data_IF_303357590647
#
_entry.id   IF_303357590647
#
_cell.length_a   1.000
_cell.length_b   1.000
_cell.length_c   1.000
_cell.angle_alpha   90.00
_cell.angle_beta   90.00
_cell.angle_gamma   90.00
#
_symmetry.space_group_name_H-M   'P 1'
#
loop_
_entity.id
_entity.type
_entity.pdbx_description
1 polymer ?
#
# COMPACT_ATOMS: atom_id res chain seq x y z
N UNK A 1 -21.57 6.60 33.75
CA UNK A 1 -21.51 6.71 32.12
C UNK A 1 -20.41 6.52 32.58
N UNK A 2 -20.26 5.60 31.10
CA UNK A 2 -18.43 4.98 31.11
C UNK A 2 -18.10 6.20 29.71
N UNK A 3 -17.14 6.99 30.10
CA UNK A 3 -16.97 7.86 29.08
C UNK A 3 -16.04 6.92 28.02
N UNK A 4 -16.35 6.44 26.98
CA UNK A 4 -15.44 6.38 25.37
C UNK A 4 -14.11 7.30 25.21
N UNK A 5 -13.41 6.92 25.58
CA UNK A 5 -12.52 7.61 24.87
C UNK A 5 -11.59 6.94 24.22
N UNK A 6 -12.14 7.27 22.79
CA UNK A 6 -11.43 6.34 21.39
C UNK A 6 -10.39 6.42 21.85
N UNK A 7 -9.58 5.74 21.65
CA UNK A 7 -8.26 5.82 21.42
C UNK A 7 -7.27 6.09 19.91
N UNK A 8 -8.18 6.99 19.72
CA UNK A 8 -8.01 7.65 17.92
C UNK A 8 -6.47 7.28 17.46
N UNK A 9 -5.68 6.06 17.15
CA UNK A 9 -4.62 6.08 16.44
C UNK A 9 -5.13 7.79 15.28
N UNK A 10 -4.34 8.75 14.91
CA UNK A 10 -4.11 9.25 14.00
C UNK A 10 -4.74 8.72 12.77
N UNK A 11 -6.12 9.19 12.09
CA UNK A 11 -6.44 8.71 10.91
C UNK A 11 -5.51 9.34 9.73
N UNK A 12 -4.71 8.98 9.61
CA UNK A 12 -3.48 9.20 8.99
C UNK A 12 -3.71 8.89 7.61
N UNK A 13 -3.57 9.34 6.86
CA UNK A 13 -3.95 8.52 5.46
C UNK A 13 -2.63 8.47 4.79
N UNK A 14 -2.56 7.48 4.65
CA UNK A 14 -1.37 6.57 3.90
C UNK A 14 -0.88 7.04 2.39
N UNK A 15 -2.49 7.20 2.14
CA UNK A 15 -2.18 7.93 0.49
C UNK A 15 -1.41 9.66 0.42
N UNK A 16 -1.44 10.32 1.34
CA UNK A 16 -0.98 11.81 1.17
C UNK A 16 -0.31 12.25 2.45
N UNK A 17 -0.25 11.59 3.85
CA UNK A 17 0.60 11.31 4.70
C UNK A 17 -0.11 12.84 5.33
N UNK A 18 -0.99 13.26 5.24
CA UNK A 18 -2.30 14.35 6.02
C UNK A 18 -3.40 13.33 6.83
N UNK A 19 -3.29 13.68 8.13
CA UNK A 19 -4.20 13.31 9.63
C UNK A 19 -5.70 14.09 9.28
N UNK A 20 -6.74 13.22 9.71
CA UNK A 20 -8.58 13.85 9.06
C UNK A 20 -9.13 13.09 8.50
N UNK A 21 -8.83 12.48 7.58
CA UNK A 21 -9.67 11.26 6.40
C UNK A 21 -8.51 10.11 6.19
N UNK A 22 -9.52 9.03 5.64
CA UNK A 22 -8.82 7.77 5.76
C UNK A 22 -8.11 7.75 4.04
N UNK A 23 -7.05 7.08 3.66
CA UNK A 23 -6.81 6.66 2.50
C UNK A 23 -8.06 5.95 1.59
N UNK A 24 -8.86 6.36 1.76
CA UNK A 24 -10.29 5.94 0.78
C UNK A 24 -11.16 7.35 0.40
N UNK A 25 -10.78 8.35 1.19
CA UNK A 25 -11.11 9.23 0.75
C UNK A 25 -10.57 10.76 0.60
N UNK A 26 -9.18 10.33 0.87
CA UNK A 26 -8.20 11.31 0.00
C UNK A 26 -8.58 11.61 -1.47
N UNK A 27 -8.57 13.37 -1.79
CA UNK A 27 -9.04 13.28 -3.19
C UNK A 27 -7.46 13.84 -4.00
N UNK A 28 -6.60 13.39 -3.16
CA UNK A 28 -5.10 13.54 -4.00
C UNK A 28 -5.65 11.82 -4.52
N UNK A 29 -5.71 11.89 -5.62
CA UNK A 29 -5.93 11.28 -6.91
C UNK A 29 -3.86 10.34 -7.30
N UNK A 30 -3.08 11.38 -6.99
CA UNK A 30 -1.62 10.77 -7.13
C UNK A 30 -1.73 10.22 -5.49
N UNK A 31 -0.56 8.72 -5.61
CA UNK A 31 -0.06 7.68 -5.00
C UNK A 31 1.01 8.42 -4.07
N UNK A 32 0.86 8.10 -2.51
CA UNK A 32 2.05 9.06 -1.98
C UNK A 32 3.17 7.94 -2.30
N UNK A 33 4.56 9.14 -2.27
CA UNK A 33 5.78 8.29 -2.72
C UNK A 33 6.61 7.31 -1.50
N UNK A 34 6.49 6.61 -2.09
CA UNK A 34 6.64 5.04 -1.35
C UNK A 34 8.12 5.02 -0.52
N UNK A 35 8.51 5.85 -0.81
CA UNK A 35 10.31 6.74 -0.22
C UNK A 35 10.30 7.60 0.85
N UNK A 36 9.05 8.55 0.85
CA UNK A 36 9.05 9.74 1.97
C UNK A 36 7.73 10.10 2.41
N UNK A 37 6.77 9.08 1.91
CA UNK A 37 5.17 9.12 2.44
C UNK A 37 4.26 10.61 1.63
N UNK A 38 4.84 11.40 1.09
CA UNK A 38 4.23 12.46 0.59
C UNK A 38 3.91 12.46 -0.69
N UNK A 39 2.47 12.60 -1.01
CA UNK A 39 2.07 12.98 -2.24
C UNK A 39 2.68 14.00 -3.17
N UNK A 40 2.16 13.76 -4.58
CA UNK A 40 2.31 14.59 -5.48
C UNK A 40 3.77 14.38 -6.71
N UNK A 41 4.34 12.84 -6.19
CA UNK A 41 5.43 12.49 -6.89
C UNK A 41 5.51 11.23 -6.45
N UNK A 42 6.40 9.90 -7.27
CA UNK A 42 6.62 8.42 -6.97
C UNK A 42 7.73 8.50 -6.98
N UNK A 43 8.47 7.73 -6.25
CA UNK A 43 9.78 6.73 -5.20
C UNK A 43 10.63 7.70 -6.09
N UNK A 44 10.73 7.19 -7.33
CA UNK A 44 11.86 7.45 -8.24
C UNK A 44 11.95 8.81 -8.39
N UNK A 45 10.74 10.29 -8.64
CA UNK A 45 11.39 11.36 -8.92
C UNK A 45 11.68 11.90 -7.13
N UNK A 46 11.99 11.16 -6.14
CA UNK A 46 11.87 11.59 -4.47
C UNK A 46 13.18 11.73 -4.24
N UNK A 47 13.31 13.50 -3.88
CA UNK A 47 15.04 14.12 -3.61
C UNK A 47 14.94 13.60 -2.44
N UNK A 48 14.53 12.86 -1.28
CA UNK A 48 14.65 12.49 0.27
C UNK A 48 15.74 11.22 -0.20
N UNK A 49 16.77 10.75 0.72
CA UNK A 49 17.24 9.74 0.77
C UNK A 49 16.76 8.57 0.76
N UNK A 50 16.92 7.54 0.02
CA UNK A 50 15.85 6.34 -0.08
C UNK A 50 15.90 5.74 1.36
N UNK A 51 14.60 5.35 2.24
CA UNK A 51 14.56 5.10 3.55
C UNK A 51 15.27 3.52 3.24
N UNK A 52 16.39 3.59 4.34
CA UNK A 52 16.89 1.78 4.38
C UNK A 52 15.68 1.19 5.21
N UNK A 53 14.55 0.80 4.40
CA UNK A 53 13.45 0.07 4.30
C UNK A 53 14.24 -1.86 3.97
N UNK A 54 14.58 -2.65 4.83
CA UNK A 54 14.90 -3.95 4.09
C UNK A 54 14.15 -4.69 3.03
N UNK A 55 14.98 -4.65 2.11
CA UNK A 55 13.99 -5.32 0.99
C UNK A 55 13.26 -6.30 1.68
N UNK A 56 12.19 -5.68 1.48
CA UNK A 56 10.69 -6.96 1.48
C UNK A 56 10.57 -7.37 0.41
N UNK A 57 9.98 -8.97 0.39
CA UNK A 57 9.60 -9.11 -0.34
C UNK A 57 7.87 -8.67 -0.48
N UNK A 58 7.54 -8.18 -2.01
CA UNK A 58 6.58 -7.67 -2.36
C UNK A 58 5.35 -8.71 -2.36
N UNK A 59 5.42 -10.07 -2.22
CA UNK A 59 4.23 -10.82 -2.33
C UNK A 59 4.11 -11.72 -0.96
N UNK A 60 5.29 -11.92 -0.39
CA UNK A 60 4.86 -12.28 0.94
C UNK A 60 5.35 -11.47 2.39
N UNK A 61 6.04 -10.16 2.32
CA UNK A 61 6.75 -9.13 3.28
C UNK A 61 7.71 -10.08 3.91
N UNK A 62 8.55 -11.03 3.38
CA UNK A 62 9.75 -11.19 4.12
C UNK A 62 10.88 -10.35 3.38
N UNK A 63 11.91 -10.43 4.49
CA UNK A 63 12.98 -9.98 3.98
C UNK A 63 14.02 -10.92 3.04
N UNK A 64 14.88 -10.22 2.19
CA UNK A 64 16.38 -10.86 2.26
C UNK A 64 16.05 -11.75 0.64
N UNK A 65 14.81 -11.32 -0.18
CA UNK A 65 14.68 -11.51 -1.60
C UNK A 65 13.33 -10.78 -1.41
N UNK A 66 13.45 -10.71 -3.04
CA UNK A 66 12.46 -9.79 -3.96
C UNK A 66 11.39 -10.74 -4.65
N UNK A 67 10.33 -10.39 -4.50
CA UNK A 67 9.18 -10.50 -5.35
C UNK A 67 9.31 -12.13 -6.26
N UNK A 68 10.27 -11.91 -7.09
CA UNK A 68 10.72 -12.38 -8.37
C UNK A 68 11.24 -13.81 -7.74
N UNK A 69 11.76 -13.92 -6.69
CA UNK A 69 12.55 -15.00 -6.22
C UNK A 69 11.80 -15.48 -5.00
N UNK A 70 10.71 -14.94 -4.87
CA UNK A 70 9.79 -15.42 -3.84
C UNK A 70 9.36 -17.05 -4.22
N UNK A 71 9.50 -17.98 -3.19
CA UNK A 71 8.84 -19.37 -3.03
C UNK A 71 7.30 -19.11 -2.72
N UNK A 72 6.76 -18.28 -2.49
CA UNK A 72 5.55 -18.09 -2.33
C UNK A 72 4.95 -17.41 -3.13
N UNK A 73 5.08 -17.33 -4.22
CA UNK A 73 4.51 -16.40 -5.13
C UNK A 73 2.85 -16.80 -5.63
N UNK A 74 2.33 -18.04 -5.03
CA UNK A 74 0.95 -18.19 -4.65
C UNK A 74 0.33 -17.47 -3.77
N UNK A 75 0.80 -17.32 -2.35
CA UNK A 75 0.17 -17.09 -1.79
C UNK A 75 -0.09 -14.95 -2.03
N UNK A 76 0.23 -14.81 -3.13
CA UNK A 76 0.12 -13.36 -4.17
C UNK A 76 -1.30 -13.01 -4.11
N UNK A 77 -1.80 -12.32 -3.30
CA UNK A 77 -3.18 -11.95 -3.73
C UNK A 77 -3.15 -10.99 -5.06
N UNK A 78 -4.31 -11.16 -5.82
CA UNK A 78 -4.43 -10.51 -6.70
C UNK A 78 -4.76 -9.28 -6.49
N UNK A 79 -3.96 -7.68 -6.60
CA UNK A 79 -4.33 -6.07 -6.57
C UNK A 79 -5.29 -5.99 -7.20
N UNK A 80 -6.42 -6.75 -8.33
CA UNK A 80 -7.34 -6.19 -8.86
C UNK A 80 -8.77 -6.25 -8.13
N UNK A 81 -8.62 -7.96 -7.03
CA UNK A 81 -9.47 -8.51 -6.95
C UNK A 81 -9.56 -8.47 -5.09
N UNK A 82 -8.20 -9.07 -4.98
CA UNK A 82 -8.36 -9.35 -3.28
C UNK A 82 -7.78 -10.60 -3.29
N UNK A 83 -8.15 -11.32 -4.06
CA UNK A 83 -8.24 -13.03 -3.47
C UNK A 83 -7.01 -13.50 -4.33
N UNK A 84 -6.44 -14.88 -3.55
CA UNK A 84 -5.75 -15.48 -3.57
C UNK A 84 -5.59 -16.83 -4.93
N UNK A 85 -4.40 -17.27 -5.20
CA UNK A 85 -3.74 -17.70 -6.50
C UNK A 85 -4.18 -17.69 -7.34
N UNK A 86 -3.71 -16.24 -7.45
CA UNK A 86 -3.71 -15.47 -8.69
C UNK A 86 -3.33 -13.88 -8.96
N UNK A 87 -2.66 -13.42 -10.46
CA UNK A 87 -2.29 -12.00 -10.26
C UNK A 87 -3.08 -11.07 -10.74
N UNK A 88 -2.77 -9.80 -11.05
CA UNK A 88 -3.74 -9.18 -11.90
C UNK A 88 -4.51 -9.19 -13.12
N UNK A 89 -3.01 -9.74 -14.12
CA UNK A 89 -2.94 -10.04 -14.88
C UNK A 89 -3.93 -11.28 -15.22
N UNK A 90 -4.05 -12.17 -14.66
CA UNK A 90 -4.67 -13.77 -14.38
C UNK A 90 -6.11 -13.63 -13.99
N UNK A 91 -6.45 -11.81 -13.17
CA UNK A 91 -7.90 -11.77 -13.03
C UNK A 91 -8.88 -11.78 -13.42
N UNK A 92 -9.46 -13.11 -13.42
CA UNK A 92 -11.03 -12.99 -14.02
C UNK A 92 -11.78 -12.07 -13.79
N UNK A 93 -12.45 -11.73 -12.38
CA UNK A 93 -12.75 -10.82 -11.84
C UNK A 93 -12.70 -9.45 -12.39
N UNK A 94 -13.33 -8.96 -13.20
CA UNK A 94 -14.01 -7.85 -14.39
C UNK A 94 -13.88 -6.46 -13.05
N UNK A 95 -13.45 -5.50 -13.22
CA UNK A 95 -13.24 -4.44 -12.13
C UNK A 95 -14.62 -3.68 -13.11
N UNK A 96 -15.54 -3.55 -12.73
CA UNK A 96 -16.91 -3.14 -12.95
C UNK A 96 -16.37 -1.81 -12.25
N UNK A 97 -15.67 -0.33 -12.97
CA UNK A 97 -15.18 0.51 -12.72
C UNK A 97 -16.89 1.62 -12.40
N UNK A 98 -17.35 1.68 -11.55
CA UNK A 98 -18.73 2.72 -11.32
C UNK A 98 -17.76 3.99 -10.57
#
# INVERSE_FOLDING_TARGET
GFQFMSSSLPDICYRCGESGHLAKDCDLQEDACYNCGRGGHIAKDCKEPKREREQCCYNCGKPGHLARDCDHADEQKCYSCGEFGHIQKDCTKVKCYR
#
